data_IF_666324024617
#
_entry.id   IF_666324024617
#
_cell.length_a   1.000
_cell.length_b   1.000
_cell.length_c   1.000
_cell.angle_alpha   90.00
_cell.angle_beta   90.00
_cell.angle_gamma   90.00
#
_symmetry.space_group_name_H-M   'P 1'
#
loop_
_entity.id
_entity.type
_entity.pdbx_description
1 polymer ?
#
# COMPACT_ATOMS: atom_id res chain seq x y z
N UNK A 1 26.36 -7.39 5.18
CA UNK A 1 24.99 -7.90 4.93
C UNK A 1 24.10 -8.23 4.00
N UNK A 2 24.23 -9.96 3.50
CA UNK A 2 23.23 -9.90 2.35
C UNK A 2 22.30 -9.55 2.16
N UNK A 3 21.63 -9.19 1.49
CA UNK A 3 20.11 -9.59 1.01
C UNK A 3 19.80 -9.90 0.11
N UNK A 4 18.78 -11.01 0.11
CA UNK A 4 18.03 -11.51 -0.95
C UNK A 4 16.60 -11.33 -1.02
N UNK A 5 16.20 -10.29 -2.06
CA UNK A 5 15.07 -9.68 -3.08
C UNK A 5 14.19 -10.76 -2.88
N UNK A 6 13.14 -11.24 -2.72
CA UNK A 6 12.27 -12.29 -2.74
C UNK A 6 11.40 -11.89 -3.75
N UNK A 7 10.48 -10.29 -3.93
CA UNK A 7 9.82 -9.98 -4.42
C UNK A 7 9.96 -8.64 -4.66
N UNK A 8 9.91 -7.96 -5.53
CA UNK A 8 9.84 -6.76 -5.83
C UNK A 8 9.30 -6.10 -6.83
N UNK A 9 8.39 -4.68 -7.21
CA UNK A 9 7.80 -4.43 -8.11
C UNK A 9 7.77 -2.91 -8.29
N UNK A 10 7.05 -2.27 -9.32
CA UNK A 10 6.30 -1.17 -9.40
C UNK A 10 5.23 -0.49 -8.72
N UNK A 11 5.04 0.11 -8.27
CA UNK A 11 4.19 0.57 -7.39
C UNK A 11 3.62 2.15 -7.65
N UNK A 12 2.65 2.83 -6.54
CA UNK A 12 2.29 4.07 -6.87
C UNK A 12 1.46 4.42 -8.14
N UNK A 13 1.89 5.84 -8.54
CA UNK A 13 1.02 6.03 -9.97
C UNK A 13 0.70 5.50 -11.10
N UNK A 14 2.43 4.97 -11.16
CA UNK A 14 2.45 3.73 -12.51
C UNK A 14 1.60 2.48 -12.38
N UNK A 15 1.61 2.35 -11.19
CA UNK A 15 0.64 0.88 -11.24
C UNK A 15 -0.70 1.08 -10.71
N UNK A 16 -0.87 2.60 -10.47
CA UNK A 16 -2.37 2.90 -10.65
C UNK A 16 -2.93 2.93 -11.85
N UNK A 17 -2.31 3.84 -12.82
CA UNK A 17 -2.56 4.28 -14.06
C UNK A 17 -2.64 5.50 -14.22
N UNK A 18 -2.13 6.25 -12.77
CA UNK A 18 -1.92 8.16 -12.46
C UNK A 18 -1.03 8.61 -13.14
N UNK A 19 -0.10 7.50 -13.57
CA UNK A 19 0.87 8.69 -13.67
C UNK A 19 1.51 9.49 -14.96
N UNK A 20 2.27 10.42 -15.16
CA UNK A 20 2.23 11.69 -16.26
C UNK A 20 3.60 11.50 -16.41
N UNK A 21 4.01 12.40 -17.86
CA UNK A 21 5.45 12.56 -18.37
C UNK A 21 5.61 13.19 -16.78
N UNK A 22 7.03 12.59 -16.02
CA UNK A 22 7.34 13.69 -15.25
C UNK A 22 7.27 12.68 -13.55
N UNK A 23 6.58 11.52 -13.95
CA UNK A 23 6.12 10.97 -12.55
C UNK A 23 7.48 10.27 -12.23
N UNK A 24 7.80 9.86 -11.02
CA UNK A 24 8.60 8.82 -10.28
C UNK A 24 8.06 7.54 -10.22
N UNK A 25 9.37 6.70 -10.47
CA UNK A 25 8.85 5.26 -10.36
C UNK A 25 9.36 4.74 -9.47
N UNK A 26 8.06 4.50 -8.51
CA UNK A 26 7.90 4.04 -6.96
C UNK A 26 8.30 2.43 -7.23
N UNK A 27 8.92 1.94 -6.22
CA UNK A 27 9.39 0.70 -6.63
C UNK A 27 9.03 0.06 -4.49
N UNK A 28 8.60 -1.15 -5.07
CA UNK A 28 8.41 -1.93 -3.04
C UNK A 28 8.59 -3.12 -3.46
N UNK A 29 9.74 -3.32 -2.32
CA UNK A 29 9.71 -5.22 -2.23
C UNK A 29 9.64 -5.56 -0.71
N UNK A 30 9.89 -7.02 -0.76
CA UNK A 30 10.54 -7.77 0.80
C UNK A 30 11.70 -8.58 0.06
N UNK A 31 12.74 -8.45 1.01
CA UNK A 31 14.12 -8.99 1.26
C UNK A 31 14.18 -9.80 2.33
N UNK A 32 14.74 -10.65 2.55
CA UNK A 32 15.30 -11.54 3.54
C UNK A 32 16.85 -11.63 4.22
N UNK A 33 17.25 -11.18 5.11
CA UNK A 33 18.71 -11.34 5.65
C UNK A 33 19.15 -12.99 5.64
N UNK A 34 20.60 -13.12 5.87
CA UNK A 34 20.65 -14.90 6.09
C UNK A 34 20.20 -14.44 7.53
N UNK A 35 19.66 -15.34 8.03
CA UNK A 35 18.87 -16.07 9.03
C UNK A 35 19.83 -15.53 10.22
N UNK A 36 21.42 -16.06 10.07
CA UNK A 36 22.30 -16.54 11.37
C UNK A 36 22.43 -14.90 11.56
N UNK A 37 22.19 -13.80 11.27
CA UNK A 37 22.67 -12.46 11.43
C UNK A 37 21.20 -12.20 11.96
N UNK A 38 20.11 -12.76 12.74
CA UNK A 38 18.98 -12.52 13.21
C UNK A 38 19.05 -12.90 14.63
N UNK A 39 20.07 -13.51 15.07
CA UNK A 39 20.73 -13.94 15.83
C UNK A 39 21.86 -13.44 16.56
N UNK A 40 22.63 -12.71 16.02
CA UNK A 40 23.89 -11.78 16.35
C UNK A 40 23.52 -10.55 17.24
N UNK A 41 24.67 -9.98 17.78
CA UNK A 41 24.23 -8.85 18.53
C UNK A 41 23.76 -7.60 17.62
N UNK A 42 23.85 -7.52 16.79
CA UNK A 42 23.16 -6.36 15.71
C UNK A 42 21.86 -6.55 15.09
N UNK A 43 21.26 -5.76 15.04
CA UNK A 43 19.90 -5.59 14.36
C UNK A 43 19.66 -5.05 12.95
N UNK A 44 19.47 -6.26 12.36
CA UNK A 44 19.68 -6.07 10.54
C UNK A 44 18.41 -4.92 10.79
N UNK A 45 18.66 -3.92 9.60
CA UNK A 45 17.97 -2.94 9.20
C UNK A 45 16.46 -3.62 8.47
N UNK A 46 15.67 -3.06 9.28
CA UNK A 46 14.11 -4.03 8.81
C UNK A 46 14.01 -2.71 7.46
N UNK A 47 14.26 -2.14 7.57
CA UNK A 47 13.89 -1.37 5.76
C UNK A 47 15.01 -0.92 4.97
N UNK A 48 15.16 -0.59 3.71
CA UNK A 48 15.83 0.17 3.41
C UNK A 48 15.28 0.83 2.33
N UNK A 49 15.29 2.08 2.51
CA UNK A 49 14.72 3.52 1.68
C UNK A 49 16.13 4.54 0.97
N UNK A 50 15.90 4.05 -0.32
CA UNK A 50 16.61 5.27 -1.41
C UNK A 50 15.52 6.28 -1.96
N UNK A 51 16.23 7.51 -2.14
CA UNK A 51 15.24 8.70 -3.00
C UNK A 51 15.41 8.60 -4.34
N UNK A 52 16.62 7.88 -5.30
CA UNK A 52 16.85 7.96 -6.03
C UNK A 52 17.94 6.76 -6.59
N UNK A 53 17.40 5.62 -7.05
CA UNK A 53 16.04 5.41 -7.35
C UNK A 53 15.11 5.45 -6.51
N UNK A 54 13.63 5.84 -6.64
CA UNK A 54 12.95 5.63 -5.54
C UNK A 54 12.30 4.09 -4.85
N UNK A 55 12.85 3.69 -4.38
CA UNK A 55 13.02 2.19 -3.64
C UNK A 55 12.68 1.86 -2.26
N UNK A 56 11.36 1.49 -1.88
CA UNK A 56 11.48 0.89 -0.66
C UNK A 56 11.69 -0.55 -0.08
N UNK A 57 12.43 -1.21 0.56
CA UNK A 57 12.68 -2.47 0.33
C UNK A 57 11.89 -2.81 2.51
N UNK A 58 11.14 -3.66 2.51
CA UNK A 58 10.92 -3.97 3.82
C UNK A 58 11.49 -5.82 4.13
N UNK A 59 12.41 -5.73 4.98
CA UNK A 59 12.67 -7.04 5.38
C UNK A 59 10.98 -8.17 5.50
N UNK A 60 11.72 -9.25 5.81
CA UNK A 60 9.83 -10.40 5.66
C UNK A 60 9.36 -10.03 6.57
N UNK A 61 9.87 -10.02 7.69
CA UNK A 61 9.18 -10.39 8.99
C UNK A 61 8.50 -8.84 9.54
N UNK A 62 8.71 -7.63 8.71
CA UNK A 62 8.46 -5.81 8.68
C UNK A 62 7.66 -6.24 8.02
N UNK A 63 7.74 -6.64 6.83
CA UNK A 63 6.55 -7.00 5.65
C UNK A 63 5.31 -7.39 6.38
N UNK A 64 5.47 -8.73 6.49
CA UNK A 64 3.98 -9.53 7.33
C UNK A 64 3.83 -8.52 8.41
N UNK A 65 4.41 -7.89 9.12
CA UNK A 65 3.72 -7.15 9.99
C UNK A 65 2.66 -6.11 9.44
N UNK A 66 3.80 -5.12 8.32
CA UNK A 66 2.75 -4.16 8.06
C UNK A 66 1.73 -4.66 7.17
N UNK A 67 1.82 -5.72 6.21
CA UNK A 67 0.53 -6.17 5.86
C UNK A 67 -0.45 -6.72 6.69
N UNK A 68 -0.47 -7.76 8.10
CA UNK A 68 -1.44 -8.30 8.87
C UNK A 68 -2.21 -6.63 9.79
N UNK A 69 -1.32 -5.59 9.44
CA UNK A 69 -2.18 -4.14 9.74
C UNK A 69 -3.17 -4.02 8.75
N UNK A 70 -3.25 -4.38 7.37
CA UNK A 70 -3.88 -3.97 6.08
C UNK A 70 -3.54 -2.77 5.69
N UNK A 71 -2.03 -2.44 5.75
CA UNK A 71 -1.03 -1.01 5.41
C UNK A 71 -1.51 -0.75 3.76
N UNK A 72 -2.00 0.01 3.39
CA UNK A 72 -2.64 -0.49 1.82
C UNK A 72 -1.58 0.19 0.81
N UNK A 73 -0.45 0.62 1.47
CA UNK A 73 0.97 1.26 0.46
C UNK A 73 2.22 0.02 0.45
N UNK A 74 2.02 -1.01 1.92
CA UNK A 74 2.55 -2.60 1.63
C UNK A 74 1.86 -3.10 0.96
N UNK A 75 0.74 -3.83 0.97
CA UNK A 75 0.00 -4.74 0.62
C UNK A 75 -0.15 -4.97 -0.89
N UNK A 76 -0.37 -3.29 -1.82
CA UNK A 76 -0.70 -3.66 -3.00
C UNK A 76 0.40 -4.37 -3.54
N UNK A 77 1.64 -4.51 -2.68
CA UNK A 77 3.08 -5.06 -3.97
C UNK A 77 2.51 -6.78 -4.12
N UNK A 78 1.43 -7.05 -3.44
CA UNK A 78 1.01 -8.98 -3.44
C UNK A 78 0.05 -8.97 -4.41
N UNK A 79 -0.49 -7.90 -4.67
CA UNK A 79 -1.73 -7.45 -5.78
C UNK A 79 -1.10 -6.78 -7.23
N UNK A 80 -0.11 -7.10 -7.20
CA UNK A 80 0.20 -5.98 -8.39
C UNK A 80 -0.04 -6.99 -10.15
N UNK A 81 -0.51 -6.69 -11.11
CA UNK A 81 -0.69 -7.18 -11.85
C UNK A 81 0.93 -8.27 -12.63
N UNK A 82 1.14 -8.92 -13.27
CA UNK A 82 2.25 -9.86 -13.30
C UNK A 82 3.45 -8.87 -14.32
N UNK A 83 3.00 -8.07 -15.02
CA UNK A 83 4.22 -7.15 -15.57
C UNK A 83 4.57 -6.28 -14.87
N UNK A 84 3.99 -5.83 -13.85
CA UNK A 84 4.57 -5.18 -12.61
C UNK A 84 6.01 -5.15 -11.91
N UNK A 85 5.99 -6.91 -11.96
CA UNK A 85 6.53 -7.41 -11.09
C UNK A 85 8.65 -7.17 -11.45
N UNK A 86 9.39 -6.31 -11.02
CA UNK A 86 10.82 -6.96 -11.52
C UNK A 86 11.83 -7.71 -10.83
N UNK A 87 11.12 -8.21 -9.50
CA UNK A 87 11.53 -9.50 -9.36
C UNK A 87 10.84 -10.29 -8.57
N UNK A 88 11.07 -11.85 -9.18
CA UNK A 88 10.07 -12.85 -8.54
C UNK A 88 10.76 -13.89 -8.08
N UNK A 89 10.70 -14.68 -7.19
CA UNK A 89 11.27 -15.77 -6.59
C UNK A 89 10.19 -16.93 -6.12
N UNK A 90 10.54 -18.21 -5.97
CA UNK A 90 9.64 -19.03 -5.66
C UNK A 90 9.41 -19.00 -4.38
N UNK A 91 9.55 -17.55 -3.30
CA UNK A 91 9.34 -17.51 -2.19
C UNK A 91 8.39 -16.13 -2.28
N UNK A 92 8.91 -15.34 -3.13
CA UNK A 92 7.83 -14.14 -3.82
C UNK A 92 6.56 -14.98 -3.87
N UNK A 93 6.60 -15.75 -4.78
CA UNK A 93 5.70 -16.32 -5.73
C UNK A 93 4.33 -16.93 -4.44
N UNK A 94 4.97 -18.17 -3.80
CA UNK A 94 4.70 -18.33 -2.50
C UNK A 94 3.47 -16.96 -1.67
N UNK A 95 4.56 -16.07 -1.45
CA UNK A 95 3.97 -14.79 -0.54
C UNK A 95 2.62 -13.90 -1.57
N UNK A 96 2.90 -13.98 -2.89
CA UNK A 96 1.86 -13.85 -3.30
C UNK A 96 0.06 -14.69 -3.70
N UNK A 97 0.59 -16.10 -3.48
CA UNK A 97 -0.14 -16.87 -3.24
C UNK A 97 -0.93 -16.65 -2.09
N UNK A 98 -0.39 -16.80 -0.81
CA UNK A 98 -1.08 -16.25 0.85
C UNK A 98 -1.74 -14.53 1.05
N UNK A 99 -1.67 -13.71 -0.27
CA UNK A 99 -1.75 -12.57 -0.07
C UNK A 99 -3.56 -12.71 0.63
N UNK A 100 -4.50 -13.71 0.70
CA UNK A 100 -5.52 -13.55 1.29
C UNK A 100 -5.49 -13.60 3.15
N UNK A 101 -4.49 -14.48 3.33
CA UNK A 101 -3.65 -15.00 5.17
C UNK A 101 -4.25 -13.06 5.33
N UNK A 102 -3.47 -12.39 4.63
CA UNK A 102 -3.10 -10.81 5.26
C UNK A 102 -4.36 -10.14 6.06
N UNK A 103 -5.57 -10.29 5.33
CA UNK A 103 -6.70 -10.02 5.33
C UNK A 103 -7.67 -10.14 6.58
N UNK A 104 -8.32 -9.09 7.01
CA UNK A 104 -9.75 -9.36 7.78
C UNK A 104 -10.52 -8.23 7.25
N UNK A 105 -12.01 -7.88 8.05
CA UNK A 105 -13.03 -7.27 7.40
C UNK A 105 -12.37 -6.16 8.67
N UNK A 106 -12.10 -6.46 9.81
CA UNK A 106 -11.73 -5.03 10.34
C UNK A 106 -10.62 -4.19 9.87
N UNK A 107 -9.90 -5.04 9.74
CA UNK A 107 -8.14 -4.20 9.51
C UNK A 107 -8.12 -3.43 8.44
N UNK A 108 -9.07 -4.38 7.46
CA UNK A 108 -8.93 -3.15 5.94
C UNK A 108 -10.16 -1.90 6.54
N UNK A 109 -10.97 -2.33 6.81
CA UNK A 109 -11.86 -1.08 6.72
C UNK A 109 -11.08 -0.03 7.52
N UNK A 110 -10.35 -0.36 9.57
CA UNK A 110 -9.68 0.14 9.55
C UNK A 110 -8.33 1.30 8.88
N UNK A 111 -7.51 0.18 8.23
CA UNK A 111 -6.88 0.62 7.66
C UNK A 111 -7.20 1.90 6.33
N UNK A 112 -7.61 1.17 5.41
CA UNK A 112 -8.19 2.17 4.38
C UNK A 112 -8.63 3.54 4.98
N UNK A 113 -9.58 3.47 5.84
CA UNK A 113 -10.61 4.70 6.25
C UNK A 113 -9.23 5.64 7.09
N UNK A 114 -8.51 4.75 7.92
CA UNK A 114 -7.74 5.90 8.77
C UNK A 114 -6.53 6.56 7.84
N UNK A 115 -6.48 5.59 6.65
CA UNK A 115 -5.56 6.32 5.61
C UNK A 115 -5.82 7.39 4.92
N UNK A 116 -6.79 7.54 4.38
CA UNK A 116 -8.21 8.49 3.34
C UNK A 116 -8.42 9.86 4.78
N UNK A 117 -8.32 9.35 5.94
CA UNK A 117 -8.92 10.85 7.06
C UNK A 117 -7.46 11.29 7.05
N UNK A 118 -6.23 10.53 6.84
CA UNK A 118 -5.23 11.23 7.25
C UNK A 118 -4.85 11.81 6.37
N UNK A 119 -5.28 11.41 5.02
CA UNK A 119 -4.96 12.42 3.51
C UNK A 119 -5.99 13.28 3.47
N UNK A 120 -7.20 13.70 3.93
CA UNK A 120 -8.61 14.89 4.18
C UNK A 120 -7.32 15.61 4.88
N UNK A 121 -7.01 15.43 6.43
CA UNK A 121 -6.53 16.23 6.72
C UNK A 121 -5.61 17.05 6.10
N UNK A 122 -4.26 16.09 5.77
CA UNK A 122 -3.39 16.66 4.85
C UNK A 122 -3.69 17.52 3.78
N UNK A 123 -4.94 17.41 3.32
CA UNK A 123 -5.40 18.64 2.37
C UNK A 123 -6.19 19.97 2.40
N UNK A 124 -7.02 19.53 3.52
CA UNK A 124 -7.52 20.92 4.73
C UNK A 124 -6.07 21.82 4.83
N UNK A 125 -5.54 20.80 5.22
CA UNK A 125 -4.18 21.96 6.24
C UNK A 125 -3.42 22.52 5.05
N UNK A 126 -3.49 22.03 3.96
CA UNK A 126 -2.80 22.58 2.81
C UNK A 126 -3.62 23.89 1.97
N UNK A 127 -5.30 23.30 1.90
CA UNK A 127 -6.24 24.79 1.50
C UNK A 127 -6.29 26.00 2.46
N UNK A 128 -6.20 25.23 4.00
CA UNK A 128 -6.28 26.17 4.84
C UNK A 128 -5.04 26.93 5.17
N UNK A 129 -3.80 26.91 4.44
CA UNK A 129 -2.68 27.66 4.77
C UNK A 129 -3.13 29.14 4.26
N UNK A 130 -2.29 29.95 4.21
CA UNK A 130 -2.06 31.66 3.73
C UNK A 130 -1.25 31.68 2.35
N UNK A 131 -1.69 32.87 2.22
CA UNK A 131 -1.69 32.31 0.69
C UNK A 131 -2.45 32.05 -0.66
N UNK A 132 -1.92 32.97 -2.19
CA UNK A 132 -2.72 32.43 -3.20
C UNK A 132 -2.12 30.87 -3.16
N UNK A 133 -2.76 29.97 -3.36
CA UNK A 133 -2.42 28.65 -4.10
C UNK A 133 -1.37 28.70 -5.68
N UNK A 134 -0.44 28.67 -4.70
CA UNK A 134 0.75 28.54 -6.18
C UNK A 134 0.46 27.35 -7.08
N UNK A 135 1.02 27.14 -8.78
CA UNK A 135 0.70 25.84 -9.18
C UNK A 135 0.81 24.49 -8.44
N UNK A 136 1.94 24.69 -7.70
CA UNK A 136 2.50 23.71 -6.80
C UNK A 136 2.00 22.99 -5.56
N UNK A 137 1.49 24.35 -4.98
CA UNK A 137 0.25 23.82 -4.11
C UNK A 137 -0.72 23.36 -4.44
N UNK A 138 -1.63 23.74 -5.69
CA UNK A 138 -2.87 23.65 -5.92
C UNK A 138 -2.39 22.02 -6.40
N UNK A 139 -1.25 21.88 -6.81
CA UNK A 139 -0.64 20.36 -7.63
C UNK A 139 -0.86 19.11 -6.65
N UNK A 140 0.01 19.74 -4.95
CA UNK A 140 -0.19 19.11 -4.01
C UNK A 140 -1.12 18.71 -3.39
N UNK A 141 -2.31 19.47 -3.41
CA UNK A 141 -4.03 18.81 -2.99
C UNK A 141 -4.77 18.13 -3.96
N UNK A 142 -4.31 18.60 -5.22
CA UNK A 142 -4.83 17.90 -5.96
C UNK A 142 -4.31 16.15 -6.17
N UNK A 143 -3.40 15.98 -5.81
CA UNK A 143 -2.61 14.35 -5.75
C UNK A 143 -2.96 13.76 -4.40
N UNK A 144 -3.04 14.89 -2.89
CA UNK A 144 -3.64 14.14 -2.15
C UNK A 144 -5.13 14.21 -2.00
N UNK A 145 -5.92 14.67 -2.78
CA UNK A 145 -7.13 14.24 -2.90
C UNK A 145 -7.55 13.37 -3.64
N UNK A 146 -6.76 12.97 -5.05
CA UNK A 146 -6.68 11.76 -5.75
C UNK A 146 -6.22 10.74 -5.08
N UNK A 147 -5.09 10.79 -4.32
CA UNK A 147 -4.95 9.66 -3.15
C UNK A 147 -5.61 9.15 -2.16
N UNK A 148 -6.74 10.04 -1.89
CA UNK A 148 -7.90 9.70 -1.05
C UNK A 148 -9.14 9.22 -1.17
N UNK A 149 -9.23 9.38 -2.77
CA UNK A 149 -9.97 8.70 -3.65
C UNK A 149 -9.78 7.32 -3.96
N UNK A 150 -8.92 7.18 -4.25
CA UNK A 150 -7.85 6.26 -4.85
C UNK A 150 -8.59 5.03 -3.65
N UNK A 151 -7.55 5.38 -2.23
CA UNK A 151 -7.82 4.74 -1.05
C UNK A 151 -9.17 4.18 -0.44
N UNK A 152 -10.28 4.77 -0.89
CA UNK A 152 -11.48 4.78 -1.04
C UNK A 152 -12.14 3.65 -1.62
N UNK A 153 -11.96 3.94 -2.86
CA UNK A 153 -12.12 3.09 -4.15
C UNK A 153 -11.52 1.38 -3.82
N UNK A 154 -10.37 1.66 -3.49
CA UNK A 154 -9.83 0.12 -3.44
C UNK A 154 -10.23 -0.53 -2.18
N UNK A 155 -10.15 0.38 -0.77
CA UNK A 155 -10.90 -0.09 0.27
C UNK A 155 -11.81 -0.84 0.50
N UNK A 156 -12.98 -0.21 -0.66
CA UNK A 156 -14.60 -0.19 -1.06
C UNK A 156 -14.04 -2.03 -1.38
N UNK A 157 -13.26 -2.20 -2.67
CA UNK A 157 -13.50 -3.00 -3.77
C UNK A 157 -12.63 -4.26 -2.77
N UNK A 158 -12.04 -4.34 -1.96
CA UNK A 158 -11.45 -4.76 -1.27
C UNK A 158 -12.08 -5.64 0.05
N UNK A 159 -12.53 -4.33 0.67
CA UNK A 159 -13.95 -5.02 1.56
C UNK A 159 -14.54 -5.61 1.37
N UNK A 160 -15.51 -5.50 -0.11
CA UNK A 160 -16.74 -6.16 -0.42
C UNK A 160 -16.52 -7.19 -1.22
N UNK A 161 -14.85 -7.72 -1.84
CA UNK A 161 -15.16 -9.23 -2.25
C UNK A 161 -14.02 -9.43 -2.23
N UNK A 162 -13.03 -8.94 -1.22
CA UNK A 162 -11.47 -9.78 -0.67
C UNK A 162 -10.49 -9.78 -1.84
N UNK A 163 -11.34 -9.23 -2.91
CA UNK A 163 -9.67 -9.23 -3.77
C UNK A 163 -9.68 -7.15 -3.98
N UNK A 164 -8.53 -6.96 -4.52
CA UNK A 164 -8.05 -5.38 -4.95
C UNK A 164 -7.35 -5.51 -6.55
N UNK A 165 -8.20 -4.42 -7.50
CA UNK A 165 -7.44 -4.50 -8.63
C UNK A 165 -6.32 -2.88 -8.40
N UNK A 166 -4.97 -3.28 -8.66
CA UNK A 166 -4.18 -2.11 -8.29
C UNK A 166 -4.55 -1.21 -9.60
N UNK A 167 -4.58 -1.39 -10.74
CA UNK A 167 -5.02 -0.51 -11.61
C UNK A 167 -6.18 -0.08 -11.65
N UNK A 168 -6.60 1.25 -10.97
CA UNK A 168 -8.10 1.71 -11.19
C UNK A 168 -8.74 1.59 -12.45
N UNK A 169 -9.78 1.37 -12.71
CA UNK A 169 -10.68 0.73 -13.64
C UNK A 169 -11.05 2.06 -14.58
N UNK A 170 -10.70 3.74 -13.80
CA UNK A 170 -11.31 4.98 -13.77
C UNK A 170 -10.25 5.58 -13.15
N UNK A 171 -8.72 5.46 -14.05
CA UNK A 171 -7.94 6.81 -13.09
C UNK A 171 -8.32 7.91 -13.38
N UNK A 172 -8.93 8.55 -14.64
CA UNK A 172 -9.06 10.28 -14.86
C UNK A 172 -10.61 10.09 -14.17
N UNK A 173 -11.26 9.45 -13.50
CA UNK A 173 -12.32 10.35 -12.60
C UNK A 173 -11.27 10.75 -11.30
N UNK A 174 -10.59 10.16 -10.32
CA UNK A 174 -9.63 10.31 -9.71
C UNK A 174 -8.95 11.33 -9.78
N UNK A 175 -8.20 11.82 -10.97
CA UNK A 175 -7.33 13.21 -11.59
C UNK A 175 -8.53 14.09 -11.18
N UNK A 176 -9.36 14.07 -12.00
CA UNK A 176 -10.39 14.97 -11.76
C UNK A 176 -11.44 15.30 -10.89
N UNK A 177 -11.27 14.06 -9.81
CA UNK A 177 -11.85 14.31 -8.11
C UNK A 177 -10.95 15.30 -7.52
N UNK A 178 -9.24 15.29 -7.33
CA UNK A 178 -8.43 16.18 -7.20
C UNK A 178 -8.14 17.08 -7.50
N UNK A 179 -8.21 17.53 -8.87
CA UNK A 179 -8.47 18.36 -9.67
C UNK A 179 -9.56 19.43 -8.85
N UNK A 180 -10.79 18.81 -8.65
CA UNK A 180 -11.73 19.58 -8.03
C UNK A 180 -11.74 20.03 -6.93
N UNK A 181 -10.97 18.95 -5.81
CA UNK A 181 -10.72 19.75 -4.66
C UNK A 181 -9.83 20.41 -4.50
N UNK A 182 -9.11 20.54 -5.00
CA UNK A 182 -7.71 21.42 -5.27
C UNK A 182 -8.52 22.81 -6.13
N UNK A 183 -9.47 23.39 -6.65
CA UNK A 183 -10.03 24.49 -6.64
C UNK A 183 -11.22 24.71 -5.83
N UNK A 184 -11.62 24.20 -4.65
CA UNK A 184 -12.49 24.53 -3.86
C UNK A 184 -13.65 23.38 -3.23
N UNK A 185 -13.30 22.33 -3.82
CA UNK A 185 -15.02 21.29 -3.57
C UNK A 185 -14.50 20.65 -2.36
N UNK A 186 -13.80 20.86 -1.13
CA UNK A 186 -13.24 20.18 -0.17
C UNK A 186 -14.58 19.31 0.52
N UNK A 187 -16.11 20.06 0.06
CA UNK A 187 -17.41 19.31 0.71
C UNK A 187 -17.26 17.69 0.04
N UNK A 188 -16.48 17.84 -1.51
CA UNK A 188 -17.07 16.55 -2.01
C UNK A 188 -16.04 15.12 -1.15
N UNK A 189 -14.70 16.02 -0.86
CA UNK A 189 -14.09 14.85 -0.21
C UNK A 189 -13.95 14.70 0.90
N UNK A 190 -15.13 15.67 2.09
CA UNK A 190 -15.83 15.26 3.00
C UNK A 190 -16.80 13.61 2.61
N UNK A 191 -17.90 13.89 1.90
CA UNK A 191 -18.66 13.48 1.68
C UNK A 191 -18.26 12.53 1.44
N UNK A 192 -17.56 11.98 0.39
CA UNK A 192 -16.74 10.91 0.02
C UNK A 192 -16.58 9.59 0.86
N UNK A 193 -15.22 10.42 2.01
CA UNK A 193 -15.16 9.65 3.12
C UNK A 193 -16.66 9.33 4.22
N UNK A 194 -17.07 10.13 4.41
CA UNK A 194 -18.41 9.67 4.67
C UNK A 194 -19.45 8.45 4.31
N UNK A 195 -19.62 9.06 3.35
CA UNK A 195 -20.44 8.10 2.31
C UNK A 195 -19.75 6.50 2.12
N UNK A 196 -18.57 6.30 1.81
CA UNK A 196 -18.11 5.27 2.01
C UNK A 196 -17.79 4.31 3.31
N UNK A 197 -17.27 5.36 4.26
CA UNK A 197 -17.74 4.66 5.78
C UNK A 197 -19.02 4.20 5.60
N UNK A 198 -20.05 4.61 5.60
CA UNK A 198 -21.67 4.34 6.11
C UNK A 198 -21.76 2.91 5.04
N UNK A 199 -21.23 3.06 3.97
CA UNK A 199 -21.68 1.60 3.33
C UNK A 199 -20.57 0.76 3.47
N UNK A 200 -19.30 0.81 4.25
CA UNK A 200 -18.54 -0.25 4.97
C UNK A 200 -19.41 -0.50 5.98
N UNK A 201 -19.83 0.33 6.68
CA UNK A 201 -20.59 -0.01 8.03
C UNK A 201 -22.06 -0.56 7.78
N UNK A 202 -22.85 -0.28 6.67
CA UNK A 202 -24.06 -1.53 6.59
C UNK A 202 -23.98 -2.65 5.98
N UNK A 203 -22.73 -3.08 4.83
CA UNK A 203 -22.40 -4.09 4.35
C UNK A 203 -21.28 -5.02 4.95
N UNK A 204 -21.88 -6.55 5.24
CA UNK A 204 -21.15 -7.50 5.54
C UNK A 204 -19.96 -7.94 4.59
N UNK A 205 -18.78 -8.26 4.98
CA UNK A 205 -17.60 -8.40 3.95
C UNK A 205 -17.42 -9.96 4.16
N UNK A 206 -16.99 -10.40 3.01
CA UNK A 206 -16.67 -11.85 2.87
C UNK A 206 -15.15 -11.94 3.43
N UNK A 207 -14.74 -11.17 3.87
CA UNK A 207 -13.13 -11.54 4.38
C UNK A 207 -13.40 -11.71 5.76
N UNK A 208 -12.24 -12.68 6.54
CA UNK A 208 -12.69 -13.29 7.67
C UNK A 208 -12.68 -12.46 8.80
N UNK A 209 -13.05 -12.43 9.94
CA UNK A 209 -13.26 -11.59 11.25
C UNK A 209 -11.74 -11.52 11.57
N UNK A 210 -10.16 -12.65 11.19
CA UNK A 210 -9.27 -12.41 11.40
C UNK A 210 -8.25 -12.81 10.57
N UNK A 211 -6.95 -12.10 10.26
CA UNK A 211 -5.97 -12.88 9.29
C UNK A 211 -5.59 -14.55 9.74
N UNK A 212 -5.33 -14.76 8.66
CA UNK A 212 -4.46 -16.24 8.90
C UNK A 212 -2.89 -16.31 9.42
N UNK A 213 -3.06 -15.73 10.34
CA UNK A 213 -1.66 -15.67 11.12
C UNK A 213 -0.70 -16.96 10.42
N UNK A 214 -1.12 -18.22 10.71
CA UNK A 214 -0.58 -19.47 10.73
C UNK A 214 -0.18 -19.61 9.30
N UNK A 215 -0.43 -19.24 8.40
CA UNK A 215 -0.22 -19.33 6.83
C UNK A 215 1.24 -18.58 6.66
N UNK A 216 0.77 -17.03 7.05
CA UNK A 216 1.83 -15.88 7.06
C UNK A 216 3.29 -16.15 8.10
N UNK A 217 2.94 -16.67 9.14
CA UNK A 217 3.94 -17.59 10.20
C UNK A 217 4.48 -18.81 9.52
N UNK A 218 3.79 -19.60 8.64
CA UNK A 218 4.30 -20.75 8.14
C UNK A 218 5.58 -20.18 6.95
N UNK A 219 4.95 -19.19 6.10
CA UNK A 219 5.66 -18.63 4.89
C UNK A 219 7.19 -17.75 5.44
N UNK A 220 6.81 -17.10 6.18
CA UNK A 220 7.95 -16.13 7.29
C UNK A 220 9.03 -17.60 7.76
N UNK A 221 8.74 -18.58 8.24
CA UNK A 221 9.54 -20.08 8.28
C UNK A 221 10.61 -20.50 7.22
N UNK A 222 9.42 -20.90 6.40
CA UNK A 222 10.63 -21.19 5.07
C UNK A 222 11.15 -19.94 4.60
N UNK A 223 11.19 -18.85 4.62
CA UNK A 223 12.28 -17.82 4.36
C UNK A 223 13.18 -17.63 4.93
N UNK A 224 13.04 -18.01 6.56
CA UNK A 224 14.10 -18.34 7.42
C UNK A 224 14.77 -19.53 7.37
N UNK A 225 14.20 -20.98 6.63
CA UNK A 225 14.75 -22.01 6.22
C UNK A 225 15.66 -21.59 5.47
N UNK A 226 14.99 -21.33 3.98
CA UNK A 226 16.17 -20.97 2.91
C UNK A 226 17.23 -20.02 3.30
N UNK A 227 17.27 -19.15 4.18
CA UNK A 227 18.12 -18.45 4.23
C UNK A 227 19.05 -18.65 5.21
N UNK A 228 18.67 -19.93 5.66
CA UNK A 228 19.73 -20.13 7.26
C UNK A 228 21.27 -20.72 6.39
N UNK A 229 21.98 -19.80 6.55
CA UNK A 229 23.58 -19.51 5.84
C UNK A 229 23.93 -21.38 6.13
N UNK A 230 24.78 -21.91 5.06
CA UNK A 230 25.04 -23.23 4.98
C UNK A 230 26.51 -22.78 5.83
N UNK A 231 27.17 -23.10 6.84
CA UNK A 231 28.29 -22.73 7.23
C UNK A 231 29.27 -22.99 6.59
#
# INVERSE_FOLDING_TARGET
MTRHVLLAGIVGSTAYGLAHAGSDVDRLGVFAVDTVELHGLGTPRESVVTARPDVTLHEAAKWCRLALGANPTVTELVWLPPELYETRTDLGDALVAIRGAFLSAERVRTAYLGYARRQLLAVERRLAGDGPADGARRARIAKGAGHLARLLVQGRQLYRTGTVEIRLGDPESVRRFGERVADGDLPAARRLLADTTAELDRHASPLPDRPDERAVEAWLRAVRAAHLAAA
#
